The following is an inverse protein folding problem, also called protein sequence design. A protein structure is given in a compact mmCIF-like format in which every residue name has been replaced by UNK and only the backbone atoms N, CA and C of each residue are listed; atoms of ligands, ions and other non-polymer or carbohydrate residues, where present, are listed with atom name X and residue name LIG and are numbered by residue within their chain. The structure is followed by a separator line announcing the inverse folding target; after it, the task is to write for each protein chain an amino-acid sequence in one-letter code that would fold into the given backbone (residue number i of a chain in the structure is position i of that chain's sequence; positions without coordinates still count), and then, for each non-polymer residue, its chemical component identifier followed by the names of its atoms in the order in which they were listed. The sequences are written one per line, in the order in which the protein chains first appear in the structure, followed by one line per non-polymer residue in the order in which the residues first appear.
data_IF_839755458883
#
_entry.id   IF_839755458883
#
_cell.length_a   1.000
_cell.length_b   1.000
_cell.length_c   1.000
_cell.angle_alpha   90.00
_cell.angle_beta   90.00
_cell.angle_gamma   90.00
#
_symmetry.space_group_name_H-M   'P 1'
#
loop_
_entity.id
_entity.type
_entity.pdbx_description
1 polymer ?
#
# COMPACT_ATOMS: atom_id res chain seq x y z
N UNK A 1 6.03 -4.98 -0.28
CA UNK A 1 6.33 -3.35 -0.52
C UNK A 1 6.18 -2.75 -1.48
N UNK A 2 6.19 -1.30 -1.62
CA UNK A 2 5.67 -0.59 -2.49
C UNK A 2 6.55 0.31 -2.67
N UNK A 3 7.50 0.87 -3.85
CA UNK A 3 8.28 1.96 -4.50
C UNK A 3 6.84 3.08 -4.75
N UNK A 4 6.85 4.14 -3.58
CA UNK A 4 5.69 5.02 -4.20
C UNK A 4 6.17 5.76 -4.65
N UNK A 5 5.27 6.55 -5.49
CA UNK A 5 5.94 7.45 -6.67
C UNK A 5 4.56 8.30 -7.31
N UNK A 6 3.83 8.85 -6.41
CA UNK A 6 2.93 9.62 -6.85
C UNK A 6 3.08 10.47 -7.80
N UNK A 7 1.91 10.33 -8.82
CA UNK A 7 2.03 11.29 -9.82
C UNK A 7 0.82 12.50 -9.96
N UNK A 8 -0.46 12.07 -9.32
CA UNK A 8 -1.16 13.05 -9.62
C UNK A 8 -2.37 12.85 -8.66
N UNK A 9 -3.69 13.75 -8.50
CA UNK A 9 -4.99 13.24 -7.50
C UNK A 9 -4.40 12.66 -5.91
N UNK A 10 -5.29 11.76 -5.53
CA UNK A 10 -5.30 11.53 -4.25
C UNK A 10 -3.86 10.23 -3.97
N UNK A 11 -2.88 10.00 -5.12
CA UNK A 11 -1.72 9.12 -4.70
C UNK A 11 -1.52 9.99 -3.89
N UNK A 12 -0.86 10.89 -3.44
CA UNK A 12 0.40 11.19 -2.73
C UNK A 12 -0.62 11.70 -1.13
N UNK A 13 -1.72 11.29 -1.39
CA UNK A 13 -2.22 10.74 0.04
C UNK A 13 -2.37 9.74 0.39
N UNK A 14 -2.13 8.58 -0.32
CA UNK A 14 -1.97 7.25 -0.47
C UNK A 14 -0.47 6.78 -0.30
N UNK A 15 0.32 7.84 -0.75
CA UNK A 15 1.74 7.05 -0.56
C UNK A 15 2.31 7.61 0.71
N UNK A 16 1.54 8.79 1.70
CA UNK A 16 1.19 8.85 3.02
C UNK A 16 0.99 7.94 3.80
N UNK A 17 0.05 7.50 3.37
CA UNK A 17 -0.81 6.23 3.88
C UNK A 17 0.25 5.16 4.39
N UNK A 18 0.48 4.67 2.82
CA UNK A 18 1.46 3.77 3.33
C UNK A 18 2.80 3.43 3.86
N UNK A 19 3.06 5.04 3.61
CA UNK A 19 4.65 5.53 3.75
C UNK A 19 4.60 5.52 5.17
N UNK A 20 3.78 6.35 5.91
CA UNK A 20 4.23 6.69 7.36
C UNK A 20 3.70 6.17 8.48
N UNK A 21 2.03 5.74 7.74
CA UNK A 21 0.99 5.17 8.77
C UNK A 21 1.13 4.11 8.54
N UNK A 22 1.51 2.86 7.30
CA UNK A 22 1.24 1.67 7.94
C UNK A 22 2.67 1.15 7.58
N UNK A 23 3.66 1.85 7.35
CA UNK A 23 5.02 1.46 6.62
C UNK A 23 5.12 0.21 5.96
N UNK A 24 4.40 0.10 4.80
CA UNK A 24 4.62 -0.89 3.91
C UNK A 24 4.92 -0.35 2.47
N UNK A 25 5.90 0.86 2.79
CA UNK A 25 6.18 1.02 1.28
C UNK A 25 7.46 2.11 1.41
N UNK A 26 8.16 2.63 0.64
CA UNK A 26 9.17 3.53 0.50
C UNK A 26 8.86 4.57 -0.45
N UNK A 27 8.89 5.80 -0.32
CA UNK A 27 8.53 7.27 -1.17
C UNK A 27 9.85 7.20 -2.13
N UNK A 28 9.97 6.97 -3.51
CA UNK A 28 11.27 7.01 -4.30
C UNK A 28 11.17 8.35 -4.98
N UNK A 29 10.24 8.93 -5.22
CA UNK A 29 9.83 10.51 -6.18
C UNK A 29 8.66 11.17 -6.07
N UNK A 30 8.45 11.78 -6.84
CA UNK A 30 6.92 12.74 -6.67
C UNK A 30 6.85 13.38 -7.74
N UNK A 31 5.74 13.48 -8.41
CA UNK A 31 5.28 14.37 -9.86
C UNK A 31 5.27 13.56 -10.83
N UNK A 32 4.06 13.71 -11.63
CA UNK A 32 4.69 13.26 -12.82
C UNK A 32 5.57 14.12 -14.04
N UNK A 33 6.10 14.68 -13.57
CA UNK A 33 7.14 16.12 -14.69
C UNK A 33 8.17 15.44 -14.32
N UNK A 34 8.67 14.98 -13.01
CA UNK A 34 9.83 14.87 -11.98
C UNK A 34 10.90 14.06 -12.55
N UNK A 35 11.99 14.06 -12.86
CA UNK A 35 12.88 13.24 -13.23
C UNK A 35 13.66 12.85 -12.46
N UNK A 36 13.98 11.61 -12.34
CA UNK A 36 14.13 11.92 -10.46
C UNK A 36 15.84 11.38 -10.86
N UNK A 37 16.91 11.67 -10.12
CA UNK A 37 18.45 11.48 -10.22
C UNK A 37 18.51 9.77 -10.45
N UNK A 38 18.96 9.19 -11.69
CA UNK A 38 18.80 7.94 -11.71
C UNK A 38 20.15 7.44 -10.43
N UNK A 39 20.95 7.50 -10.24
CA UNK A 39 22.27 7.06 -9.33
C UNK A 39 21.57 6.95 -7.61
N UNK A 40 20.85 7.89 -7.07
CA UNK A 40 19.54 8.38 -6.15
C UNK A 40 18.35 7.10 -5.98
N UNK A 41 17.96 7.13 -7.60
CA UNK A 41 16.52 6.31 -7.65
C UNK A 41 17.20 4.69 -7.38
N UNK A 42 18.20 4.96 -7.88
CA UNK A 42 19.30 3.44 -8.18
C UNK A 42 19.72 2.60 -6.49
N UNK A 43 20.23 3.56 -6.01
CA UNK A 43 20.54 3.63 -4.50
C UNK A 43 19.21 3.63 -3.53
N UNK A 44 18.14 3.94 -3.62
CA UNK A 44 16.72 3.72 -2.81
C UNK A 44 16.19 2.41 -3.18
N UNK A 45 15.88 2.08 -4.15
CA UNK A 45 15.94 0.72 -4.57
C UNK A 45 16.96 -0.67 -4.17
N UNK A 46 17.81 -0.14 -4.54
CA UNK A 46 18.66 -1.09 -3.90
C UNK A 46 18.84 -1.33 -2.15
N UNK A 47 18.32 -0.07 -1.25
CA UNK A 47 17.86 -0.24 0.27
C UNK A 47 16.85 -0.69 -0.02
N UNK A 48 15.82 -0.45 -0.29
CA UNK A 48 14.64 -1.27 0.28
C UNK A 48 14.64 -2.30 -0.34
N UNK A 49 15.75 -3.20 -1.19
CA UNK A 49 15.40 -4.92 -1.85
C UNK A 49 16.74 -5.27 -0.48
N UNK A 50 16.92 -4.41 -0.08
CA UNK A 50 18.28 -4.85 0.64
C UNK A 50 17.87 -5.06 2.26
N UNK A 51 18.71 -5.57 3.20
CA UNK A 51 18.43 -5.48 4.23
C UNK A 51 17.38 -4.61 5.56
N UNK A 52 17.73 -3.19 4.77
CA UNK A 52 17.27 -2.19 5.77
C UNK A 52 15.71 -2.05 5.23
N UNK A 53 14.82 -2.92 3.98
CA UNK A 53 13.55 -3.10 3.42
C UNK A 53 13.22 -4.05 3.90
N UNK A 54 13.60 -5.30 4.74
CA UNK A 54 13.07 -6.27 4.94
C UNK A 54 12.20 -5.93 6.29
N UNK A 55 12.01 -5.56 6.87
CA UNK A 55 10.76 -4.95 7.59
C UNK A 55 9.74 -4.42 7.23
N UNK A 56 9.77 -3.64 6.04
CA UNK A 56 9.05 -3.18 5.24
C UNK A 56 8.11 -4.38 4.25
N UNK A 57 8.93 -5.43 4.05
CA UNK A 57 8.60 -6.14 3.19
C UNK A 57 7.79 -7.49 4.03
N UNK A 58 8.47 -7.80 5.46
CA UNK A 58 7.29 -8.23 6.61
C UNK A 58 6.22 -7.81 6.77
N UNK A 59 5.93 -6.14 7.28
CA UNK A 59 4.98 -5.66 7.34
C UNK A 59 3.52 -5.79 6.18
N UNK A 60 4.49 -5.66 5.01
CA UNK A 60 3.93 -5.57 3.68
C UNK A 60 2.97 -7.12 3.32
N UNK A 61 4.16 -8.12 3.34
CA UNK A 61 3.35 -9.50 3.56
C UNK A 61 2.24 -9.54 4.50
N UNK A 62 2.47 -9.47 5.76
CA UNK A 62 1.04 -9.35 7.00
C UNK A 62 0.28 -8.35 6.26
N UNK A 63 0.25 -7.27 6.01
CA UNK A 63 -0.48 -6.64 5.37
C UNK A 63 -2.01 -7.18 4.34
N UNK A 64 -0.80 -8.25 3.36
CA UNK A 64 -1.46 -8.87 2.00
C UNK A 64 -2.29 -10.03 2.74
N UNK A 65 -1.47 -10.66 3.78
CA UNK A 65 -1.82 -11.99 4.36
C UNK A 65 -3.80 -11.42 5.24
N UNK A 66 -3.84 -10.07 5.90
CA UNK A 66 -5.05 -9.51 6.37
C UNK A 66 -5.92 -9.36 5.27
N UNK A 67 -5.45 -8.89 4.15
CA UNK A 67 -6.60 -8.32 3.45
C UNK A 67 -6.68 -9.66 2.85
N UNK A 68 -6.58 -10.56 2.39
CA UNK A 68 -6.39 -12.43 2.07
C UNK A 68 -8.01 -12.51 2.72
N UNK A 69 -7.54 -12.42 3.85
CA UNK A 69 -8.22 -13.21 4.88
C UNK A 69 -9.90 -12.36 5.77
N UNK A 70 -9.34 -10.95 4.94
CA UNK A 70 -11.05 -9.98 5.06
C UNK A 70 -11.62 -10.39 4.29
N UNK A 71 -11.15 -10.73 3.11
CA UNK A 71 -12.33 -11.18 1.77
C UNK A 71 -12.29 -12.77 1.49
N UNK A 72 -11.92 -13.35 2.45
CA UNK A 72 -12.73 -14.91 2.64
C UNK A 72 -14.05 -14.72 2.57
N UNK A 73 -14.73 -16.33 2.20
CA UNK A 73 -16.23 -16.27 2.41
C UNK A 73 -16.89 -15.89 4.05
N UNK A 74 -16.11 -16.21 4.74
CA UNK A 74 -15.99 -15.98 6.23
C UNK A 74 -15.47 -15.13 6.63
N UNK A 75 -14.68 -14.16 6.03
CA UNK A 75 -14.06 -12.59 6.17
C UNK A 75 -14.69 -11.36 6.47
N UNK A 76 -14.24 -10.78 7.38
CA UNK A 76 -15.03 -9.79 7.65
C UNK A 76 -15.44 -8.46 6.51
N UNK A 77 -14.51 -8.50 5.58
CA UNK A 77 -15.46 -7.54 4.86
C UNK A 77 -16.36 -8.20 3.52
N UNK A 78 -16.61 -9.52 3.24
CA UNK A 78 -17.85 -9.99 2.88
C UNK A 78 -18.32 -9.92 3.47
N UNK A 79 -18.76 -10.31 5.43
CA UNK A 79 -20.02 -9.84 6.04
C UNK A 79 -20.12 -8.55 5.73
N UNK A 80 -19.42 -7.82 6.35
CA UNK A 80 -19.52 -6.11 6.19
C UNK A 80 -20.42 -6.29 4.83
N UNK A 81 -20.21 -6.44 3.65
CA UNK A 81 -21.10 -6.45 2.40
C UNK A 81 -22.37 -6.99 2.60
N UNK A 82 -22.31 -8.03 3.16
CA UNK A 82 -23.11 -8.98 3.05
C UNK A 82 -24.18 -8.25 3.51
N UNK A 83 -23.82 -7.47 5.06
CA UNK A 83 -24.93 -6.84 5.46
C UNK A 83 -25.44 -5.94 5.29
N UNK A 84 -24.56 -5.05 4.42
CA UNK A 84 -24.79 -3.71 3.50
C UNK A 84 -26.00 -4.10 2.36
N UNK A 85 -25.97 -5.31 1.63
CA UNK A 85 -26.95 -5.14 0.86
C UNK A 85 -28.17 -6.04 1.81
N UNK A 86 -28.18 -6.31 2.70
CA UNK A 86 -29.43 -7.33 3.41
C UNK A 86 -30.21 -5.64 3.98
N UNK A 87 -29.66 -4.68 4.27
CA UNK A 87 -29.90 -3.59 4.98
C UNK A 87 -30.47 -2.58 3.76
N UNK A 88 -29.95 -2.59 2.72
CA UNK A 88 -30.32 -2.02 1.17
C UNK A 88 -31.89 -3.22 0.83
N UNK A 89 -32.00 -4.20 1.12
CA UNK A 89 -32.80 -4.63 0.29
C UNK A 89 -34.27 -4.96 1.53
N UNK A 90 -33.87 -4.26 2.82
CA UNK A 90 -34.92 -4.06 3.69
C UNK A 90 -35.75 -2.90 3.51
N UNK A 91 -34.64 -1.64 2.95
CA UNK A 91 -35.71 -0.81 2.21
C UNK A 91 -36.68 -0.45 1.61
#
# INVERSE_FOLDING_TARGET
MILAWPMEADQFVDAKLLVEYTGVAVSVCEGGKTVPNPHELGRVIAESMGEQGRELRVRAKEMGKKARAATEVSGSSTIDLERLVKELGSL
#
